data_IF_102721869768
#
_entry.id   IF_102721869768
#
_cell.length_a   1.000
_cell.length_b   1.000
_cell.length_c   1.000
_cell.angle_alpha   90.00
_cell.angle_beta   90.00
_cell.angle_gamma   90.00
#
_symmetry.space_group_name_H-M   'P 1'
#
loop_
_entity.id
_entity.type
_entity.pdbx_description
1 polymer ?
#
# COMPACT_ATOMS: atom_id res chain seq x y z
N UNK A 1 18.18 15.69 -6.85
CA UNK A 1 17.01 15.87 -5.94
C UNK A 1 15.94 15.02 -6.61
N UNK A 2 15.31 14.24 -5.53
CA UNK A 2 14.56 12.74 -5.88
C UNK A 2 13.05 13.20 -6.70
N UNK A 3 13.14 13.47 -7.93
CA UNK A 3 11.85 13.24 -8.59
C UNK A 3 11.24 11.71 -8.72
N UNK A 4 10.46 11.68 -7.28
CA UNK A 4 9.84 10.19 -6.68
C UNK A 4 8.51 10.64 -7.62
N UNK A 5 8.83 9.63 -8.77
CA UNK A 5 7.49 9.93 -9.55
C UNK A 5 6.41 9.22 -8.74
N UNK A 6 4.69 8.94 -9.30
CA UNK A 6 3.68 8.25 -8.56
C UNK A 6 3.81 7.42 -8.34
N UNK A 7 4.35 6.04 -9.17
CA UNK A 7 4.40 4.69 -9.22
C UNK A 7 5.23 4.88 -8.46
N UNK A 8 6.16 4.90 -7.70
CA UNK A 8 7.92 4.82 -6.70
C UNK A 8 7.42 5.38 -5.53
N UNK A 9 6.48 6.92 -5.28
CA UNK A 9 5.87 6.73 -4.22
C UNK A 9 4.76 6.16 -3.66
N UNK A 10 3.50 5.29 -4.43
CA UNK A 10 3.08 4.22 -4.31
C UNK A 10 3.48 2.96 -3.74
N UNK A 11 4.54 2.77 -4.55
CA UNK A 11 5.75 1.16 -4.54
C UNK A 11 6.31 1.51 -2.96
N UNK A 12 6.86 2.62 -2.35
CA UNK A 12 7.06 3.13 -0.98
C UNK A 12 6.25 2.62 -0.16
N UNK A 13 5.04 3.52 -0.25
CA UNK A 13 4.08 3.53 0.35
C UNK A 13 2.90 1.49 0.84
N UNK A 14 3.34 1.16 0.18
CA UNK A 14 2.93 -0.52 0.32
C UNK A 14 4.03 -1.14 0.59
N UNK A 15 5.24 -0.72 0.03
CA UNK A 15 6.63 -1.60 1.10
C UNK A 15 6.44 -0.74 3.26
N UNK A 16 5.86 0.28 2.87
CA UNK A 16 5.73 0.77 4.35
C UNK A 16 5.34 0.16 5.16
N UNK A 17 4.18 -0.62 5.06
CA UNK A 17 3.27 -1.56 5.26
C UNK A 17 3.78 -2.95 6.08
N UNK A 18 4.98 -3.60 5.34
CA UNK A 18 5.75 -5.09 4.87
C UNK A 18 6.81 -4.25 5.76
N UNK A 19 7.53 -3.30 5.74
CA UNK A 19 8.48 -2.78 6.40
C UNK A 19 8.79 -1.56 6.75
N UNK A 20 9.37 -1.27 7.37
CA UNK A 20 9.73 0.16 8.32
C UNK A 20 10.56 0.91 7.21
N UNK A 21 10.17 2.24 6.76
CA UNK A 21 10.75 2.66 5.72
C UNK A 21 12.07 3.87 6.12
N UNK A 22 13.23 3.74 5.81
CA UNK A 22 14.14 4.68 5.96
C UNK A 22 13.79 6.31 6.11
N UNK A 23 14.30 7.14 6.96
CA UNK A 23 13.90 8.11 6.97
C UNK A 23 14.12 9.44 5.78
N UNK A 24 14.81 8.61 5.47
CA UNK A 24 15.42 9.58 3.79
C UNK A 24 13.82 9.07 2.57
N UNK A 25 13.33 8.00 2.91
CA UNK A 25 12.52 7.81 2.36
C UNK A 25 10.99 7.90 2.53
N UNK A 26 10.88 8.22 4.00
CA UNK A 26 9.75 8.62 4.59
C UNK A 26 9.83 10.35 3.97
N UNK A 27 10.74 10.92 4.35
CA UNK A 27 11.15 12.31 3.42
C UNK A 27 10.14 12.75 2.14
N UNK A 28 11.13 12.16 1.09
CA UNK A 28 10.97 12.22 -0.33
C UNK A 28 9.39 11.56 -0.01
N UNK A 29 8.55 10.73 0.14
CA UNK A 29 7.20 9.82 0.30
C UNK A 29 6.66 11.29 0.58
N UNK A 30 6.53 11.76 1.77
CA UNK A 30 5.94 13.31 2.24
C UNK A 30 5.94 14.31 1.58
N UNK A 31 7.66 14.63 1.20
CA UNK A 31 7.38 15.83 0.22
C UNK A 31 6.38 15.34 -1.46
N UNK A 32 6.41 14.51 -2.00
CA UNK A 32 5.59 13.87 -2.79
C UNK A 32 4.23 14.19 -2.47
N UNK A 33 3.85 13.86 -1.13
CA UNK A 33 2.24 13.72 -1.41
C UNK A 33 1.92 15.09 -0.70
N UNK A 34 2.38 16.63 -0.68
CA UNK A 34 2.62 17.65 -0.26
C UNK A 34 2.05 18.31 -1.76
N UNK A 35 2.80 17.38 -2.68
CA UNK A 35 2.27 18.19 -4.17
C UNK A 35 1.46 17.47 -4.88
N UNK A 36 1.27 16.26 -4.34
CA UNK A 36 0.29 15.19 -5.41
C UNK A 36 -1.18 14.76 -4.36
N UNK A 37 -2.05 15.60 -5.04
CA UNK A 37 -3.46 15.03 -4.58
C UNK A 37 -3.69 13.66 -4.28
N UNK A 38 -3.61 13.16 -5.36
CA UNK A 38 -3.61 11.73 -5.97
C UNK A 38 -2.69 10.32 -5.14
N UNK A 39 -1.16 11.19 -4.87
CA UNK A 39 -0.57 10.19 -3.81
C UNK A 39 -0.97 10.43 -2.51
N UNK A 40 -1.49 11.53 -1.93
CA UNK A 40 -2.13 11.77 -0.45
C UNK A 40 -2.89 11.16 -0.18
N UNK A 41 -4.18 10.76 -1.51
CA UNK A 41 -5.64 10.48 -1.26
C UNK A 41 -4.90 9.00 -1.00
N UNK A 42 -4.10 8.56 -1.72
CA UNK A 42 -3.75 6.77 -1.85
C UNK A 42 -3.31 6.47 -0.48
N UNK A 43 -2.15 7.58 -0.09
CA UNK A 43 -1.37 7.03 1.36
C UNK A 43 -2.65 7.34 2.56
N UNK A 44 -4.05 7.94 2.73
CA UNK A 44 -4.95 8.26 3.72
C UNK A 44 -5.45 6.51 3.22
N UNK A 45 -6.19 6.28 2.18
CA UNK A 45 -7.13 4.83 1.65
C UNK A 45 -5.90 3.04 2.30
N UNK A 46 -4.89 3.31 1.63
CA UNK A 46 -3.97 2.29 2.32
C UNK A 46 -3.87 1.45 3.57
N UNK A 47 -4.10 2.00 4.61
CA UNK A 47 -4.69 1.48 5.85
C UNK A 47 -5.75 0.57 5.99
N UNK A 48 -6.85 1.26 4.89
CA UNK A 48 -8.28 0.44 5.27
C UNK A 48 -7.97 -0.85 4.61
N UNK A 49 -7.94 -0.24 3.19
CA UNK A 49 -7.71 -1.76 2.47
C UNK A 49 -6.84 -2.78 3.27
N UNK A 50 -6.00 -2.65 3.51
CA UNK A 50 -4.91 -3.83 4.65
C UNK A 50 -5.36 -4.01 5.28
N UNK A 51 -6.43 -3.25 5.94
CA UNK A 51 -6.93 -3.87 7.52
C UNK A 51 -8.27 -4.67 6.81
N UNK A 52 -8.75 -4.46 5.68
CA UNK A 52 -10.05 -5.67 5.25
C UNK A 52 -9.36 -6.26 4.58
N UNK A 53 -8.23 -6.47 3.90
CA UNK A 53 -7.60 -7.48 3.56
C UNK A 53 -7.18 -8.21 4.56
N UNK A 54 -6.50 -8.05 5.34
CA UNK A 54 -6.50 -8.84 7.13
C UNK A 54 -7.33 -9.54 7.59
N UNK A 55 -8.45 -8.85 8.00
CA UNK A 55 -9.61 -9.42 8.08
C UNK A 55 -10.14 -10.49 7.15
N UNK A 56 -10.26 -10.41 5.95
CA UNK A 56 -10.65 -10.84 5.08
C UNK A 56 -9.38 -12.31 5.21
N UNK A 57 -8.23 -12.41 5.84
CA UNK A 57 -7.34 -13.58 5.48
C UNK A 57 -7.35 -14.43 7.09
N UNK A 58 -7.96 -13.12 8.22
CA UNK A 58 -8.00 -13.94 9.60
C UNK A 58 -9.56 -14.44 9.61
N UNK A 59 -10.17 -14.49 8.91
CA UNK A 59 -11.55 -15.37 8.75
C UNK A 59 -11.62 -16.72 8.78
N UNK A 60 -11.58 -17.37 10.43
CA UNK A 60 -10.98 -19.06 9.63
C UNK A 60 -12.55 -19.63 8.87
N UNK A 61 -12.23 -20.33 8.13
CA UNK A 61 -12.89 -21.05 6.84
C UNK A 61 -13.54 -22.11 7.52
N UNK A 62 -15.16 -21.17 7.52
CA UNK A 62 -15.84 -22.40 7.68
C UNK A 62 -17.04 -22.43 6.45
N UNK A 63 -16.15 -22.70 5.17
CA UNK A 63 -17.06 -23.14 3.50
C UNK A 63 -16.36 -22.12 2.76
N UNK A 64 -15.56 -22.86 2.41
CA UNK A 64 -15.50 -22.56 0.56
C UNK A 64 -14.53 -21.26 0.34
N UNK A 65 -13.12 -21.67 0.15
CA UNK A 65 -12.59 -20.61 -0.80
C UNK A 65 -12.22 -21.19 -2.30
N UNK A 66 -12.97 -21.25 -3.45
CA UNK A 66 -12.62 -21.25 -4.40
C UNK A 66 -11.01 -20.90 -4.58
N UNK A 67 -10.29 -21.65 -4.64
CA UNK A 67 -9.21 -20.97 -5.38
C UNK A 67 -9.34 -21.26 -6.58
N UNK A 68 -9.82 -20.10 -7.07
CA UNK A 68 -9.59 -19.49 -8.56
C UNK A 68 -7.88 -19.40 -9.22
N UNK A 69 -7.74 -19.67 -9.06
CA UNK A 69 -5.97 -19.56 -10.25
C UNK A 69 -6.58 -19.58 -11.23
N UNK A 70 -5.75 -18.15 -11.53
CA UNK A 70 -6.19 -18.02 -13.36
C UNK A 70 -5.18 -19.09 -14.00
N UNK A 71 -5.90 -19.94 -14.57
CA UNK A 71 -4.82 -20.57 -15.62
C UNK A 71 -4.38 -19.81 -16.87
N UNK A 72 -3.29 -19.57 -16.86
CA UNK A 72 -2.12 -19.84 -18.25
C UNK A 72 -0.81 -19.30 -18.08
#
# INVERSE_FOLDING_TARGET
MLMLNCRQATQLMSESQERALTTGEKLALKLHTLMCRGCRNFERQLPVIRRIARRYADRPDNGNLQKEDPEE
#
